data_IF_807310637716
#
_entry.id   IF_807310637716
#
_cell.length_a   1.000
_cell.length_b   1.000
_cell.length_c   1.000
_cell.angle_alpha   90.00
_cell.angle_beta   90.00
_cell.angle_gamma   90.00
#
_symmetry.space_group_name_H-M   'P 1'
#
loop_
_entity.id
_entity.type
_entity.pdbx_description
1 polymer ?
#
# COMPACT_ATOMS: atom_id res chain seq x y z
N UNK A 1 -39.42 -20.20 -5.73
CA UNK A 1 -37.90 -20.74 -5.83
C UNK A 1 -36.74 -19.38 -6.12
N UNK A 2 -35.97 -19.64 -4.79
CA UNK A 2 -35.29 -18.00 -5.29
C UNK A 2 -34.04 -18.34 -6.44
N UNK A 3 -33.12 -17.98 -7.02
CA UNK A 3 -32.47 -18.35 -8.43
C UNK A 3 -31.14 -18.98 -7.42
N UNK A 4 -30.52 -19.82 -7.81
CA UNK A 4 -29.26 -20.40 -7.54
C UNK A 4 -28.25 -19.51 -8.35
N UNK A 5 -28.34 -18.48 -9.38
CA UNK A 5 -27.47 -17.49 -9.59
C UNK A 5 -27.44 -16.61 -8.86
N UNK A 6 -28.22 -15.76 -8.30
CA UNK A 6 -27.28 -14.84 -7.22
C UNK A 6 -26.41 -15.23 -6.17
N UNK A 7 -26.62 -16.66 -6.13
CA UNK A 7 -25.28 -17.03 -5.05
C UNK A 7 -23.64 -17.52 -5.66
N UNK A 8 -24.27 -17.51 -6.81
CA UNK A 8 -22.60 -17.78 -7.71
C UNK A 8 -22.28 -16.48 -7.93
N UNK A 9 -23.09 -15.29 -8.11
CA UNK A 9 -22.53 -14.13 -8.35
C UNK A 9 -22.03 -13.67 -7.06
N UNK A 10 -22.29 -13.31 -5.74
CA UNK A 10 -22.09 -13.21 -4.48
C UNK A 10 -21.06 -13.99 -4.43
N UNK A 11 -20.68 -14.88 -4.29
CA UNK A 11 -19.52 -16.15 -4.05
C UNK A 11 -18.65 -15.37 -5.42
N UNK A 12 -18.53 -15.21 -7.06
CA UNK A 12 -17.83 -14.68 -7.46
C UNK A 12 -17.39 -13.32 -6.93
N UNK A 13 -18.14 -12.64 -6.78
CA UNK A 13 -17.42 -11.07 -6.32
C UNK A 13 -16.72 -11.26 -5.39
N UNK A 14 -17.37 -12.24 -4.08
CA UNK A 14 -16.01 -12.48 -3.17
C UNK A 14 -14.76 -12.92 -2.92
N UNK A 15 -14.73 -13.82 -4.05
CA UNK A 15 -13.33 -14.23 -4.67
C UNK A 15 -12.39 -13.14 -5.24
N UNK A 16 -13.18 -12.49 -5.56
CA UNK A 16 -12.59 -11.18 -6.83
C UNK A 16 -12.06 -9.75 -5.65
N UNK A 17 -12.85 -10.48 -5.03
CA UNK A 17 -12.28 -8.96 -3.37
C UNK A 17 -11.25 -10.01 -2.78
N UNK A 18 -11.27 -11.04 -1.92
CA UNK A 18 -9.99 -11.65 -1.57
C UNK A 18 -9.20 -11.46 -2.43
N UNK A 19 -8.69 -11.84 -3.92
CA UNK A 19 -7.71 -11.74 -4.47
C UNK A 19 -7.30 -10.77 -4.63
N UNK A 20 -8.42 -9.15 -5.40
CA UNK A 20 -7.71 -7.96 -4.83
C UNK A 20 -7.23 -7.57 -3.55
N UNK A 21 -7.43 -7.77 -2.53
CA UNK A 21 -6.90 -7.63 -1.20
C UNK A 21 -5.80 -8.02 -0.57
N UNK A 22 -5.53 -9.41 -1.36
CA UNK A 22 -4.23 -10.09 -1.67
C UNK A 22 -3.37 -9.00 -2.19
N UNK A 23 -3.43 -8.97 -3.35
CA UNK A 23 -2.82 -7.47 -4.09
C UNK A 23 -2.26 -6.73 -3.62
N UNK A 24 -3.26 -5.54 -3.13
CA UNK A 24 -3.28 -4.46 -2.09
C UNK A 24 -2.34 -4.81 -1.27
N UNK A 25 -2.31 -5.85 -0.06
CA UNK A 25 -1.47 -5.93 0.89
C UNK A 25 -0.10 -6.33 0.51
N UNK A 26 0.23 -7.13 -0.46
CA UNK A 26 1.49 -7.59 -1.42
C UNK A 26 2.28 -5.62 -1.45
N UNK A 27 1.32 -5.38 -2.43
CA UNK A 27 1.66 -3.97 -2.94
C UNK A 27 2.50 -2.60 -1.76
N UNK A 28 1.30 -2.84 -0.70
CA UNK A 28 1.50 -1.82 0.69
C UNK A 28 3.04 -2.49 1.12
N UNK A 29 3.24 -4.01 1.45
CA UNK A 29 4.31 -4.03 1.76
C UNK A 29 5.75 -3.81 0.71
N UNK A 30 5.54 -4.35 -0.22
CA UNK A 30 6.94 -4.24 -1.07
C UNK A 30 6.73 -2.44 -1.33
N UNK A 31 6.03 -1.64 -1.14
CA UNK A 31 6.57 0.27 -1.41
C UNK A 31 6.53 0.16 -0.03
N UNK A 32 6.33 -0.52 0.95
CA UNK A 32 6.84 -0.30 2.59
C UNK A 32 8.23 0.01 3.00
N UNK A 33 8.71 -1.81 2.23
CA UNK A 33 9.89 -1.76 2.33
C UNK A 33 10.74 -0.85 1.42
N UNK A 34 10.41 -0.52 0.42
CA UNK A 34 11.36 -0.13 -0.64
C UNK A 34 11.75 1.21 -0.14
N UNK A 35 10.57 2.16 0.50
CA UNK A 35 11.07 3.01 1.46
C UNK A 35 11.78 3.49 2.40
N UNK A 36 11.48 2.12 3.41
CA UNK A 36 12.76 2.28 4.26
C UNK A 36 13.49 1.86 3.87
N UNK A 37 14.34 0.70 2.72
CA UNK A 37 15.95 0.75 2.06
C UNK A 37 16.12 1.99 1.41
N UNK A 38 15.42 3.04 0.84
CA UNK A 38 15.73 4.20 0.68
C UNK A 38 16.16 5.30 1.64
N UNK A 39 15.03 5.06 2.78
CA UNK A 39 15.81 5.68 3.78
C UNK A 39 16.97 5.39 4.65
N UNK A 40 17.19 4.06 4.88
CA UNK A 40 18.51 3.43 5.29
C UNK A 40 19.42 3.88 4.41
N UNK A 41 19.31 3.80 3.24
CA UNK A 41 20.50 4.57 2.03
C UNK A 41 20.63 5.74 2.17
N UNK A 42 19.84 6.59 2.01
CA UNK A 42 20.35 8.31 2.54
C UNK A 42 20.98 8.24 3.93
N UNK A 43 20.60 7.36 5.38
CA UNK A 43 20.85 7.77 6.70
C UNK A 43 21.67 6.72 6.77
N UNK A 44 22.15 5.59 5.90
CA UNK A 44 23.57 4.78 6.87
C UNK A 44 24.02 4.29 6.14
N UNK A 45 23.82 4.05 4.45
CA UNK A 45 24.54 3.82 3.98
C UNK A 45 25.72 5.00 2.72
N UNK A 46 25.21 5.91 2.53
CA UNK A 46 25.15 7.44 2.00
C UNK A 46 25.98 6.63 0.93
N UNK A 47 25.29 5.74 -0.08
CA UNK A 47 26.04 5.26 -1.33
C UNK A 47 26.50 6.42 -2.23
N UNK A 48 27.40 6.98 -2.36
CA UNK A 48 27.85 8.14 -3.56
C UNK A 48 27.90 7.71 -4.75
N UNK A 49 27.01 6.66 -5.39
CA UNK A 49 26.79 6.15 -6.53
C UNK A 49 25.55 6.66 -7.21
N UNK A 50 26.14 7.88 -8.36
CA UNK A 50 25.08 8.83 -9.33
C UNK A 50 23.73 7.94 -9.79
N UNK A 51 24.34 6.48 -10.48
CA UNK A 51 23.32 5.49 -11.41
C UNK A 51 22.42 5.32 -10.05
N UNK A 52 22.68 5.09 -8.63
CA UNK A 52 22.26 4.55 -7.86
C UNK A 52 20.67 5.93 -7.79
N UNK A 53 21.57 6.95 -7.21
CA UNK A 53 20.79 7.95 -6.77
C UNK A 53 19.50 8.50 -7.94
N UNK A 54 20.16 7.89 -9.26
CA UNK A 54 18.68 8.67 -10.31
C UNK A 54 17.82 7.91 -10.57
N UNK A 55 17.93 6.63 -9.99
CA UNK A 55 16.99 5.04 -10.24
C UNK A 55 16.07 5.62 -8.50
N UNK A 56 16.60 5.94 -7.35
CA UNK A 56 16.27 5.98 -6.22
C UNK A 56 15.29 6.51 -6.55
N UNK A 57 15.55 8.42 -6.99
CA UNK A 57 14.95 9.56 -7.17
C UNK A 57 13.57 8.94 -7.44
N UNK A 58 13.75 8.75 -9.08
CA UNK A 58 12.96 7.85 -10.00
C UNK A 58 11.83 7.15 -9.63
N UNK A 59 12.35 6.13 -8.63
CA UNK A 59 10.93 5.28 -8.20
C UNK A 59 10.41 6.18 -6.80
N UNK A 60 11.25 6.53 -6.44
CA UNK A 60 10.64 7.71 -5.14
C UNK A 60 9.38 8.38 -5.39
N UNK A 61 9.53 8.90 -6.51
CA UNK A 61 7.88 10.00 -6.94
C UNK A 61 6.98 9.26 -6.87
N UNK A 62 7.33 8.25 -7.56
CA UNK A 62 5.97 6.99 -8.21
C UNK A 62 5.85 6.44 -6.68
N UNK A 63 6.63 5.77 -5.71
CA UNK A 63 6.20 5.47 -4.35
C UNK A 63 5.00 6.32 -3.89
N UNK A 64 5.64 7.50 -3.48
CA UNK A 64 5.35 8.40 -2.76
C UNK A 64 3.47 8.90 -3.22
N UNK A 65 3.16 8.54 -5.37
CA UNK A 65 2.46 8.81 -5.43
C UNK A 65 1.35 7.81 -5.45
N UNK A 66 1.66 6.53 -5.15
CA UNK A 66 0.52 5.24 -5.27
C UNK A 66 0.50 4.91 -3.37
N UNK A 67 1.09 5.12 -2.62
CA UNK A 67 0.44 5.34 -1.16
C UNK A 67 -0.43 6.09 -1.08
N UNK A 68 -0.95 7.33 -1.09
CA UNK A 68 -2.43 7.59 -1.08
C UNK A 68 -3.63 7.06 -1.93
N UNK A 69 -3.04 6.21 -2.84
CA UNK A 69 -3.66 5.58 -4.01
C UNK A 69 -4.28 4.57 -3.42
N UNK A 70 -3.09 3.42 -2.70
CA UNK A 70 -3.25 2.54 -2.13
C UNK A 70 -3.90 2.14 -0.74
N UNK A 71 -3.97 3.54 -0.13
CA UNK A 71 -4.79 3.97 1.05
C UNK A 71 -6.23 4.09 1.04
N UNK A 72 -6.60 4.93 -0.36
CA UNK A 72 -8.08 5.03 -0.34
C UNK A 72 -8.40 3.73 -0.74
N UNK A 73 -7.87 3.51 -2.07
CA UNK A 73 -8.29 1.81 -2.27
C UNK A 73 -8.73 0.76 -1.01
N UNK A 74 -7.88 0.90 -0.04
CA UNK A 74 -7.99 -0.50 0.89
C UNK A 74 -9.47 -0.01 1.96
N UNK A 75 -9.12 1.67 2.22
CA UNK A 75 -10.62 2.19 2.70
C UNK A 75 -11.86 2.05 1.90
N UNK A 76 -11.87 2.11 0.57
CA UNK A 76 -13.04 1.83 0.07
C UNK A 76 -13.26 0.52 0.19
N UNK A 77 -12.29 -0.53 -0.35
CA UNK A 77 -13.04 -1.81 -0.19
C UNK A 77 -13.12 -2.41 1.39
N UNK A 78 -12.23 -1.58 2.64
CA UNK A 78 -12.87 -1.88 3.53
C UNK A 78 -14.29 -1.64 4.22
N UNK A 79 -14.61 -0.46 3.84
CA UNK A 79 -16.40 -0.25 4.15
C UNK A 79 -17.13 -0.97 3.13
N UNK A 80 -16.76 -1.47 1.38
CA UNK A 80 -17.63 -2.39 0.98
C UNK A 80 -17.43 -3.32 1.68
N UNK A 81 -16.64 -4.05 2.45
CA UNK A 81 -16.25 -5.38 3.50
C UNK A 81 -16.90 -5.51 5.00
N UNK A 82 -17.90 -4.17 4.70
CA UNK A 82 -18.78 -4.35 6.39
C UNK A 82 -17.48 -4.25 7.59
N UNK A 83 -16.65 -3.72 7.26
CA UNK A 83 -15.49 -3.67 8.46
C UNK A 83 -15.19 -5.35 8.95
N UNK A 84 -14.58 -5.82 7.84
CA UNK A 84 -14.35 -7.31 8.21
C UNK A 84 -12.34 -7.32 8.86
N UNK A 85 -12.54 -7.04 10.21
CA UNK A 85 -10.95 -6.68 10.96
C UNK A 85 -10.03 -7.74 10.78
N UNK A 86 -10.71 -9.25 10.41
CA UNK A 86 -9.83 -9.87 9.66
C UNK A 86 -9.10 -10.28 8.57
N UNK A 87 -9.51 -9.06 7.48
CA UNK A 87 -9.24 -8.88 6.42
C UNK A 87 -7.83 -8.54 6.02
N UNK A 88 -7.12 -9.33 4.86
CA UNK A 88 -6.14 -8.80 4.21
C UNK A 88 -6.09 -7.30 3.90
N UNK A 89 -7.32 -6.77 3.61
CA UNK A 89 -7.55 -5.00 3.56
C UNK A 89 -7.08 -3.94 4.95
N UNK A 90 -7.32 -4.85 5.67
CA UNK A 90 -7.02 -4.06 7.18
C UNK A 90 -6.07 -4.36 7.62
N UNK A 91 -4.99 -4.77 7.21
CA UNK A 91 -3.40 -4.53 7.50
C UNK A 91 -3.42 -3.83 6.17
N UNK A 92 -3.53 -4.51 4.87
CA UNK A 92 -2.62 -3.28 3.99
C UNK A 92 -3.23 -2.03 4.27
N UNK A 93 -4.25 -1.66 4.95
CA UNK A 93 -5.00 -0.33 5.44
C UNK A 93 -4.15 0.38 6.58
N UNK A 94 -3.42 -0.76 7.52
CA UNK A 94 -2.92 -0.01 8.59
C UNK A 94 -1.39 0.36 7.81
N UNK A 95 -0.73 -0.88 7.52
CA UNK A 95 0.24 -0.39 6.70
C UNK A 95 0.92 0.70 5.94
N UNK A 96 -0.49 0.96 4.99
CA UNK A 96 -0.15 2.01 4.17
C UNK A 96 -0.86 3.33 4.82
N UNK A 97 -1.15 3.33 5.88
CA UNK A 97 -1.20 4.22 6.88
C UNK A 97 -0.19 5.03 7.75
N UNK A 98 0.40 3.60 8.30
CA UNK A 98 1.65 4.26 9.03
C UNK A 98 3.00 4.90 7.70
N UNK A 99 3.15 4.24 6.93
CA UNK A 99 3.91 4.64 6.06
C UNK A 99 3.68 5.96 5.42
N UNK A 100 2.51 6.26 5.02
CA UNK A 100 2.01 7.55 4.88
C UNK A 100 2.38 8.64 5.92
N UNK A 101 1.98 8.05 6.99
CA UNK A 101 2.49 9.72 8.24
C UNK A 101 4.25 9.22 8.13
N UNK A 102 5.01 8.20 7.76
CA UNK A 102 6.06 8.10 8.02
C UNK A 102 6.68 8.84 7.00
N UNK A 103 6.28 8.68 5.68
CA UNK A 103 6.70 9.41 4.61
C UNK A 103 6.35 11.31 4.54
N UNK A 104 5.01 11.44 5.10
CA UNK A 104 4.71 12.57 5.69
C UNK A 104 5.81 13.71 6.26
N UNK A 105 5.55 12.60 7.78
CA UNK A 105 6.26 13.09 8.62
C UNK A 105 8.03 13.20 8.39
N UNK A 106 8.48 12.09 7.76
CA UNK A 106 10.00 12.95 7.04
C UNK A 106 9.71 14.04 6.41
N UNK A 107 9.34 14.62 5.43
CA UNK A 107 9.06 16.06 4.51
C UNK A 107 8.92 16.98 5.74
N UNK A 108 8.36 16.88 7.01
CA UNK A 108 8.39 17.87 8.04
C UNK A 108 9.38 17.54 9.15
N UNK A 109 10.29 16.79 8.94
CA UNK A 109 11.50 16.66 9.75
C UNK A 109 12.49 17.54 9.14
N UNK A 110 12.43 17.28 8.04
CA UNK A 110 13.36 17.47 6.74
C UNK A 110 13.79 18.81 6.47
N UNK A 111 12.45 19.35 6.80
CA UNK A 111 12.52 21.28 6.46
C UNK A 111 12.99 21.66 8.03
N UNK A 112 13.64 21.62 8.64
CA UNK A 112 13.90 22.99 9.60
C UNK A 112 15.86 22.56 10.08
#
# INVERSE_FOLDING_TARGET
MKPKITKDLVEFYKRRLISRGKILFNASIITSLFLVLIYLNSTVFKMNFVLIGVFQELFTIPSISVQPLLLFLSLRIFIRTKFKVKSYTFFALIVSLVTLILTWGSFIITKF
#
